data_IF_162352436419
#
_entry.id   IF_162352436419
#
_cell.length_a   1.000
_cell.length_b   1.000
_cell.length_c   1.000
_cell.angle_alpha   90.00
_cell.angle_beta   90.00
_cell.angle_gamma   90.00
#
_symmetry.space_group_name_H-M   'P 1'
#
loop_
_entity.id
_entity.type
_entity.pdbx_description
1 polymer ?
#
# COMPACT_ATOMS: atom_id res chain seq x y z
N UNK A 1 -15.92 -7.52 9.46
CA UNK A 1 -14.82 -7.15 10.31
C UNK A 1 -15.99 -6.40 10.85
N UNK A 2 -15.45 -6.15 12.58
CA UNK A 2 -16.59 -5.01 13.11
C UNK A 2 -16.15 -3.88 13.28
N UNK A 3 -17.08 -2.64 12.95
CA UNK A 3 -17.00 -1.32 13.10
C UNK A 3 -15.29 -0.74 13.89
N UNK A 4 -14.94 0.25 12.93
CA UNK A 4 -13.97 1.23 13.93
C UNK A 4 -12.62 -0.22 14.44
N UNK A 5 -12.48 -1.47 13.88
CA UNK A 5 -11.46 -2.04 13.89
C UNK A 5 -10.29 -1.84 13.57
N UNK A 6 -8.90 -1.82 14.38
CA UNK A 6 -8.03 -1.41 13.48
C UNK A 6 -7.48 -2.61 12.61
N UNK A 7 -6.72 -2.75 11.72
CA UNK A 7 -5.73 -4.12 11.05
C UNK A 7 -5.12 -3.65 10.08
N UNK A 8 -4.03 -4.47 9.79
CA UNK A 8 -2.74 -4.19 8.78
C UNK A 8 -3.30 -5.10 7.55
N UNK A 9 -2.92 -4.29 6.42
CA UNK A 9 -2.93 -5.14 5.22
C UNK A 9 -1.01 -5.00 5.01
N UNK A 10 -1.00 -6.54 4.44
CA UNK A 10 0.32 -6.82 4.16
C UNK A 10 0.15 -7.10 2.85
N UNK A 11 1.29 -6.73 1.43
CA UNK A 11 1.04 -7.18 0.24
C UNK A 11 2.56 -8.00 0.30
N UNK A 12 2.81 -8.58 -0.26
CA UNK A 12 4.50 -9.15 -0.85
C UNK A 12 4.26 -9.14 -2.21
N UNK A 13 5.40 -8.28 -2.64
CA UNK A 13 5.25 -7.52 -4.05
C UNK A 13 6.91 -7.78 -4.47
N UNK A 14 6.91 -8.18 -5.61
CA UNK A 14 8.46 -8.39 -6.54
C UNK A 14 8.83 -7.06 -7.39
N UNK A 15 9.84 -7.19 -7.30
CA UNK A 15 10.40 -6.07 -8.59
C UNK A 15 10.53 -6.75 -9.64
N UNK A 16 9.67 -6.59 -10.62
CA UNK A 16 9.41 -7.02 -11.35
C UNK A 16 9.73 -6.10 -13.01
N UNK A 17 10.24 -5.09 -12.62
CA UNK A 17 10.51 -4.26 -13.51
C UNK A 17 11.91 -3.96 -14.28
N UNK A 18 12.60 -3.38 -14.67
CA UNK A 18 13.61 -3.20 -15.68
C UNK A 18 14.35 -2.54 -14.82
N UNK A 19 14.23 -1.94 -13.50
CA UNK A 19 15.54 -0.96 -12.91
C UNK A 19 14.60 -1.12 -11.38
N UNK A 20 15.94 -1.27 -10.32
CA UNK A 20 15.60 -1.25 -8.71
C UNK A 20 14.54 -0.36 -8.23
N UNK A 21 13.72 -0.61 -7.21
CA UNK A 21 13.04 0.24 -6.77
C UNK A 21 13.60 1.11 -6.05
N UNK A 22 13.74 2.89 -6.16
CA UNK A 22 14.63 3.72 -5.26
C UNK A 22 14.30 3.41 -3.75
N UNK A 23 15.35 3.69 -3.01
CA UNK A 23 14.99 4.37 -1.49
C UNK A 23 14.56 5.56 -1.60
N UNK A 24 13.25 5.48 -0.71
CA UNK A 24 12.28 6.57 0.03
C UNK A 24 11.25 5.99 -0.90
N UNK A 25 11.02 5.19 -1.59
CA UNK A 25 9.71 4.48 -2.04
C UNK A 25 8.54 4.77 -1.21
N UNK A 26 7.50 5.24 -1.57
CA UNK A 26 5.98 5.23 -0.84
C UNK A 26 5.24 4.50 -1.34
N UNK A 27 3.82 3.88 -0.88
CA UNK A 27 2.92 3.51 -1.05
C UNK A 27 1.81 4.62 -0.58
N UNK A 28 1.09 4.62 -1.72
CA UNK A 28 0.38 5.95 -1.68
C UNK A 28 -1.45 5.36 -1.96
N UNK A 29 -2.40 6.14 -1.49
CA UNK A 29 -3.82 5.93 -1.98
C UNK A 29 -4.26 6.70 -2.74
N UNK A 30 -4.81 6.01 -3.42
CA UNK A 30 -4.92 6.81 -4.85
C UNK A 30 -6.73 6.92 -5.03
N UNK A 31 -7.41 6.46 -4.27
CA UNK A 31 -8.95 6.75 -4.02
C UNK A 31 -9.48 5.54 -3.60
N UNK A 32 -10.53 5.39 -3.92
CA UNK A 32 -11.88 4.61 -3.16
C UNK A 32 -11.93 5.09 -1.68
N UNK A 33 -12.29 4.24 -0.72
CA UNK A 33 -12.43 4.14 0.87
C UNK A 33 -11.09 4.92 1.31
N UNK A 34 -11.55 5.44 1.94
CA UNK A 34 -10.49 6.09 3.08
C UNK A 34 -10.12 5.33 4.33
N UNK A 35 -9.55 4.27 4.53
CA UNK A 35 -9.34 3.66 5.53
C UNK A 35 -8.11 3.63 6.54
N UNK A 36 -7.33 4.44 6.22
CA UNK A 36 -6.10 4.94 6.59
C UNK A 36 -6.15 6.46 7.10
N UNK A 37 -5.70 6.43 8.20
CA UNK A 37 -5.32 8.48 8.56
C UNK A 37 -4.26 8.78 7.60
N UNK A 38 -3.46 7.74 7.10
CA UNK A 38 -2.67 7.80 6.22
C UNK A 38 -2.34 7.89 5.16
N UNK A 39 -2.38 9.01 3.80
CA UNK A 39 -2.48 8.83 2.23
C UNK A 39 -0.95 8.42 1.78
N UNK A 40 -0.35 8.17 2.53
CA UNK A 40 0.96 7.88 1.72
C UNK A 40 2.05 7.25 3.28
N UNK A 41 2.52 6.04 2.86
CA UNK A 41 3.66 4.94 3.64
C UNK A 41 4.93 4.87 3.21
N UNK A 42 5.81 5.05 4.05
CA UNK A 42 7.48 4.72 3.45
C UNK A 42 7.23 3.46 3.75
N UNK A 43 7.76 2.63 1.95
CA UNK A 43 7.84 1.30 2.18
C UNK A 43 9.57 1.45 2.68
N UNK A 44 9.76 0.58 3.70
CA UNK A 44 11.34 0.07 3.64
C UNK A 44 11.94 -0.83 2.77
N UNK A 45 12.72 0.23 1.78
CA UNK A 45 13.63 0.03 0.89
C UNK A 45 14.85 -0.28 1.25
N UNK A 46 16.02 -0.44 1.39
CA UNK A 46 17.53 -0.55 1.68
C UNK A 46 17.79 0.65 1.18
N UNK A 47 18.81 1.57 1.37
CA UNK A 47 19.60 2.73 0.69
C UNK A 47 19.82 2.47 -0.45
N UNK A 48 20.63 1.43 -0.84
CA UNK A 48 21.03 0.84 -2.05
C UNK A 48 19.91 0.54 -2.86
N UNK A 49 18.54 0.03 -2.54
CA UNK A 49 17.50 0.28 -3.17
C UNK A 49 16.85 -1.22 -3.31
N UNK A 50 16.03 -2.27 -4.11
CA UNK A 50 15.43 -3.00 -4.23
C UNK A 50 15.42 -3.55 -5.39
N UNK A 51 16.72 -4.73 -5.87
CA UNK A 51 16.90 -4.86 -7.08
C UNK A 51 16.02 -5.37 -7.86
N UNK A 52 15.60 -5.82 -8.92
CA UNK A 52 14.99 -6.60 -9.62
C UNK A 52 14.97 -7.60 -9.54
N UNK A 53 13.94 -8.62 -9.28
CA UNK A 53 13.48 -9.92 -8.84
C UNK A 53 13.73 -10.36 -7.47
N UNK A 54 14.38 -9.29 -6.77
CA UNK A 54 13.69 -9.59 -5.37
C UNK A 54 12.33 -8.89 -5.19
N UNK A 55 12.11 -9.21 -3.70
CA UNK A 55 10.29 -9.15 -2.96
C UNK A 55 10.89 -8.43 -1.63
N UNK A 56 9.51 -7.77 -1.18
CA UNK A 56 9.67 -6.82 -0.17
C UNK A 56 8.18 -7.14 0.36
N UNK A 57 7.52 -7.22 1.86
CA UNK A 57 6.83 -7.11 2.57
C UNK A 57 5.92 -4.94 2.26
N UNK A 58 5.10 -5.30 2.07
CA UNK A 58 4.85 -3.40 2.46
C UNK A 58 3.22 -4.00 3.26
N UNK A 59 3.08 -2.85 4.72
CA UNK A 59 2.45 -2.72 5.68
C UNK A 59 1.78 -1.38 5.74
N UNK A 60 0.54 -1.52 5.35
CA UNK A 60 -0.31 -0.49 5.35
C UNK A 60 -0.98 -0.60 6.58
N UNK A 61 -1.51 0.17 8.14
CA UNK A 61 -2.18 0.13 8.95
C UNK A 61 -3.01 1.29 8.76
N UNK A 62 -4.46 0.05 8.86
CA UNK A 62 -5.88 0.49 8.53
C UNK A 62 -7.02 0.22 9.62
N UNK A 63 -8.11 0.87 9.52
CA UNK A 63 -9.12 1.19 10.18
C UNK A 63 -10.37 0.78 9.61
N UNK A 64 -11.20 -0.16 10.19
CA UNK A 64 -12.72 -0.44 9.62
C UNK A 64 -13.68 0.79 9.65
N UNK A 65 -14.04 1.37 8.82
CA UNK A 65 -15.39 2.42 8.82
C UNK A 65 -16.40 2.28 10.26
N UNK A 66 -16.87 3.20 10.84
CA UNK A 66 -18.47 3.11 10.93
C UNK A 66 -19.14 1.92 10.67
N UNK A 67 -19.54 2.48 9.96
CA UNK A 67 -21.01 2.06 8.80
C UNK A 67 -20.55 0.56 8.62
N UNK A 68 -21.33 -0.50 8.71
CA UNK A 68 -21.55 -1.72 7.45
C UNK A 68 -21.80 -1.43 6.15
N UNK A 69 -20.90 -2.04 5.89
CA UNK A 69 -21.16 -2.79 4.15
C UNK A 69 -19.51 -2.99 3.69
N UNK A 70 -19.72 -2.71 2.41
CA UNK A 70 -18.19 -3.35 1.68
C UNK A 70 -17.56 -2.00 1.18
N UNK A 71 -16.45 -1.97 1.35
CA UNK A 71 -15.53 -1.03 0.97
C UNK A 71 -14.43 -1.72 0.43
N UNK A 72 -13.66 -0.80 -0.88
CA UNK A 72 -12.62 -1.13 -1.74
C UNK A 72 -11.44 0.45 -1.21
N UNK A 73 -10.58 0.08 -1.04
CA UNK A 73 -8.81 0.94 -0.92
C UNK A 73 -7.65 0.52 -2.17
N UNK A 74 -8.06 1.72 -3.12
CA UNK A 74 -6.63 1.61 -3.87
C UNK A 74 -5.63 2.20 -3.48
N UNK A 75 -4.62 1.90 -3.41
CA UNK A 75 -3.06 2.00 -3.24
C UNK A 75 -2.01 2.02 -4.40
N UNK A 76 -0.91 2.43 -4.64
CA UNK A 76 -0.06 2.07 -5.80
C UNK A 76 1.42 2.76 -5.04
N UNK A 77 2.58 2.55 -5.56
CA UNK A 77 3.58 2.57 -5.67
C UNK A 77 4.05 4.43 -6.06
N UNK A 78 4.87 4.88 -5.77
CA UNK A 78 5.34 6.04 -6.26
C UNK A 78 6.42 6.42 -5.04
N UNK A 79 7.62 6.87 -6.85
CA UNK A 79 8.81 6.78 -5.97
C UNK A 79 9.27 7.90 -5.67
N UNK A 80 10.81 8.40 -5.08
CA UNK A 80 11.00 10.10 -4.68
C UNK A 80 10.80 11.16 -5.86
N UNK A 81 10.91 10.99 -6.95
CA UNK A 81 10.31 11.64 -7.81
C UNK A 81 8.88 12.36 -7.70
N UNK A 82 8.34 11.53 -7.31
CA UNK A 82 6.74 11.57 -7.63
C UNK A 82 5.90 10.49 -8.80
N UNK A 83 6.69 10.13 -9.11
CA UNK A 83 6.47 8.93 -10.48
C UNK A 83 5.61 7.70 -9.54
N UNK A 84 4.39 7.62 -10.48
CA UNK A 84 3.53 6.21 -10.07
C UNK A 84 4.54 5.03 -10.81
N UNK A 85 4.23 4.52 -10.02
CA UNK A 85 5.02 2.74 -10.81
C UNK A 85 4.13 1.39 -10.23
N UNK A 86 4.61 0.41 -10.97
CA UNK A 86 4.00 -0.76 -10.17
C UNK A 86 2.49 -1.12 -10.88
N UNK A 87 1.93 -2.42 -10.01
CA UNK A 87 0.38 -2.20 -9.67
C UNK A 87 -0.11 -1.51 -9.05
N UNK A 88 -1.69 -0.67 -9.73
CA UNK A 88 -2.30 -1.10 -8.50
C UNK A 88 -3.28 -1.80 -7.98
N UNK A 89 -2.48 -1.73 -6.42
CA UNK A 89 -3.46 -3.02 -5.87
C UNK A 89 -4.33 -2.64 -4.95
N UNK A 90 -5.12 -3.51 -4.02
CA UNK A 90 -6.76 -2.84 -3.36
C UNK A 90 -6.43 -3.50 -1.95
N UNK A 91 -7.33 -3.13 -1.23
CA UNK A 91 -7.94 -4.00 -0.21
C UNK A 91 -9.35 -3.55 0.14
N UNK A 92 -9.82 -5.18 0.01
CA UNK A 92 -11.40 -5.29 -0.27
C UNK A 92 -11.61 -5.93 1.82
N UNK A 93 -12.97 -4.70 1.87
CA UNK A 93 -13.38 -5.57 3.70
C UNK A 93 -14.36 -5.28 3.38
N UNK A 94 -15.53 -6.39 4.01
CA UNK A 94 -16.76 -6.25 4.50
C UNK A 94 -16.66 -5.84 5.85
N UNK A 95 -17.64 -4.66 6.53
CA UNK A 95 -17.82 -4.53 7.99
C UNK A 95 -19.16 -4.99 8.11
N UNK A 96 -19.16 -5.21 9.47
CA UNK A 96 -20.43 -6.19 9.28
C UNK A 96 -20.48 -6.30 11.16
#
# INVERSE_FOLDING_TARGET
MAPLTPFSKIWRMRNNGMAQWPHKTHIVWIGGDRLSKQSSVEVEIPVAGLPVDKELDIRVDLICPEIPGDYISFWRLVSPSGEKFGERIRVLIQVS
#
